data_IF_496595859416
#
_entry.id   IF_496595859416
#
_cell.length_a   1.000
_cell.length_b   1.000
_cell.length_c   1.000
_cell.angle_alpha   90.00
_cell.angle_beta   90.00
_cell.angle_gamma   90.00
#
_symmetry.space_group_name_H-M   'P 1'
#
loop_
_entity.id
_entity.type
_entity.pdbx_description
1 polymer ?
#
# COMPACT_ATOMS: atom_id res chain seq x y z
N UNK A 1 -34.69 29.96 15.90
CA UNK A 1 -34.82 28.88 16.93
C UNK A 1 -33.51 28.00 16.93
N UNK A 2 -33.06 27.79 18.06
CA UNK A 2 -31.69 27.09 18.39
C UNK A 2 -31.70 25.78 17.71
N UNK A 3 -33.03 24.44 17.96
CA UNK A 3 -32.87 23.98 17.41
C UNK A 3 -32.49 23.69 15.73
N UNK A 4 -33.02 24.07 14.83
CA UNK A 4 -33.40 25.02 13.70
C UNK A 4 -32.25 25.24 13.26
N UNK A 5 -31.44 26.37 14.14
CA UNK A 5 -29.61 26.67 13.44
C UNK A 5 -28.82 25.35 13.57
N UNK A 6 -29.05 24.91 15.17
CA UNK A 6 -28.18 23.52 15.32
C UNK A 6 -28.26 22.34 14.15
N UNK A 7 -29.55 22.03 13.66
CA UNK A 7 -29.85 21.20 12.31
C UNK A 7 -29.26 21.68 11.38
N UNK A 8 -29.15 22.63 11.17
CA UNK A 8 -28.82 23.46 9.76
C UNK A 8 -27.08 23.32 9.74
N UNK A 9 -26.47 23.76 11.08
CA UNK A 9 -25.09 23.49 10.89
C UNK A 9 -24.39 22.26 10.77
N UNK A 10 -25.92 21.02 11.04
CA UNK A 10 -25.15 19.64 11.44
C UNK A 10 -25.77 19.42 9.38
N UNK A 11 -26.27 19.70 9.30
CA UNK A 11 -26.30 19.41 7.17
C UNK A 11 -25.02 20.23 6.61
N UNK A 12 -24.60 21.40 7.05
CA UNK A 12 -23.31 21.83 6.78
C UNK A 12 -22.24 21.02 6.48
N UNK A 13 -21.99 20.48 8.05
CA UNK A 13 -20.69 20.27 8.23
C UNK A 13 -20.36 18.60 8.08
N UNK A 14 -22.15 17.77 8.19
CA UNK A 14 -22.35 16.18 7.44
C UNK A 14 -22.34 16.02 6.03
N UNK A 15 -22.80 17.42 5.30
CA UNK A 15 -23.50 17.07 3.98
C UNK A 15 -24.93 16.85 4.02
N UNK A 16 -25.28 16.51 2.59
CA UNK A 16 -26.71 15.68 2.56
C UNK A 16 -26.52 14.12 3.29
N UNK A 17 -25.64 13.49 2.74
CA UNK A 17 -25.67 11.94 3.48
C UNK A 17 -24.73 11.46 3.92
N UNK A 18 -24.27 11.28 5.36
CA UNK A 18 -23.33 10.37 6.45
C UNK A 18 -23.15 8.77 5.65
N UNK A 19 -22.34 8.62 4.91
CA UNK A 19 -21.83 7.22 4.55
C UNK A 19 -21.34 6.50 6.78
N UNK A 20 -22.66 5.69 6.73
CA UNK A 20 -22.54 4.87 7.74
C UNK A 20 -21.00 3.97 7.91
N UNK A 21 -20.78 2.98 6.57
CA UNK A 21 -19.87 2.38 6.41
C UNK A 21 -18.84 2.59 5.36
N UNK A 22 -17.88 2.00 5.36
CA UNK A 22 -16.72 2.61 4.61
C UNK A 22 -16.07 1.32 3.98
N UNK A 23 -15.19 1.03 2.74
CA UNK A 23 -14.67 -0.24 2.43
C UNK A 23 -13.32 -0.10 3.07
N UNK A 24 -12.62 -1.25 3.80
CA UNK A 24 -11.75 -1.40 4.17
C UNK A 24 -10.57 -1.71 3.17
N UNK A 25 -10.60 -2.07 1.83
CA UNK A 25 -9.97 -2.33 0.78
C UNK A 25 -10.73 -2.12 -0.65
N UNK A 26 -9.44 -1.64 -1.29
CA UNK A 26 -10.13 -1.00 -2.74
C UNK A 26 -10.99 -1.17 -3.41
N UNK A 27 -10.92 -3.29 -3.16
CA UNK A 27 -11.81 -3.95 -4.36
C UNK A 27 -12.96 -4.63 -3.40
N UNK A 28 -13.11 -3.38 -2.77
CA UNK A 28 -14.66 -3.83 -1.95
C UNK A 28 -15.75 -4.30 -2.48
N UNK A 29 -16.77 -5.33 -2.27
CA UNK A 29 -17.76 -5.54 -3.20
C UNK A 29 -19.04 -5.22 -2.19
N UNK A 30 -20.24 -4.04 -2.88
CA UNK A 30 -21.30 -4.27 -2.45
C UNK A 30 -21.62 -5.46 -1.70
N UNK A 31 -22.46 -5.25 -0.26
CA UNK A 31 -22.53 -6.81 -0.12
C UNK A 31 -22.36 -7.71 0.88
N UNK A 32 -20.53 -7.54 0.98
CA UNK A 32 -19.75 -8.23 1.32
C UNK A 32 -19.28 -7.61 2.61
N UNK A 33 -19.79 -7.94 3.93
CA UNK A 33 -19.57 -7.54 5.16
C UNK A 33 -18.48 -7.28 5.74
N UNK A 34 -17.34 -8.55 5.31
CA UNK A 34 -16.19 -8.34 5.53
C UNK A 34 -15.37 -7.32 5.03
N UNK A 35 -15.60 -6.84 3.73
CA UNK A 35 -14.81 -5.41 3.26
C UNK A 35 -15.18 -4.11 3.59
N UNK A 36 -16.37 -4.17 4.67
CA UNK A 36 -17.02 -3.00 4.78
C UNK A 36 -16.74 -2.62 6.56
N UNK A 37 -16.67 -1.83 6.43
CA UNK A 37 -16.48 -1.39 8.36
C UNK A 37 -17.06 -0.70 8.58
N UNK A 38 -17.78 0.22 10.11
CA UNK A 38 -19.00 1.12 10.73
C UNK A 38 -18.13 2.58 10.58
N UNK A 39 -18.55 3.33 10.44
CA UNK A 39 -18.22 4.59 10.95
C UNK A 39 -18.25 4.93 12.12
N UNK A 40 -17.99 4.81 13.69
CA UNK A 40 -18.33 5.89 14.51
C UNK A 40 -18.50 7.13 14.40
N UNK A 41 -19.89 7.31 14.85
CA UNK A 41 -20.29 8.66 15.42
C UNK A 41 -20.30 9.13 16.44
N UNK A 42 -19.92 10.30 16.55
CA UNK A 42 -19.93 11.20 18.34
C UNK A 42 -20.71 12.62 17.94
N UNK A 43 -21.67 12.91 18.39
CA UNK A 43 -22.06 13.82 18.33
C UNK A 43 -22.18 14.61 19.47
N UNK A 44 -22.84 16.04 19.06
CA UNK A 44 -22.28 16.98 20.24
C UNK A 44 -23.86 16.19 21.11
N UNK A 45 -24.03 16.19 22.66
CA UNK A 45 -25.10 15.94 23.44
C UNK A 45 -26.24 17.09 23.09
N UNK A 46 -27.48 16.33 24.34
CA UNK A 46 -28.83 17.16 23.25
C UNK A 46 -29.46 17.70 24.77
N UNK A 47 -28.42 18.86 24.65
CA UNK A 47 -29.09 19.38 26.22
C UNK A 47 -30.51 20.05 26.07
N UNK A 48 -31.53 20.07 27.02
CA UNK A 48 -32.80 20.82 27.21
C UNK A 48 -32.41 22.33 27.35
N UNK A 49 -32.31 22.86 25.87
CA UNK A 49 -32.13 24.72 25.76
C UNK A 49 -32.89 25.32 25.47
N UNK A 50 -32.93 26.50 26.02
CA UNK A 50 -33.57 27.53 26.01
C UNK A 50 -32.65 28.72 25.47
N UNK A 51 -33.42 29.39 24.38
CA UNK A 51 -32.45 30.67 23.69
C UNK A 51 -31.80 31.76 24.73
N UNK A 52 -32.24 31.63 26.15
CA UNK A 52 -32.00 32.32 27.20
C UNK A 52 -30.22 32.09 27.90
N UNK A 53 -30.68 30.48 27.88
CA UNK A 53 -29.32 29.67 28.36
C UNK A 53 -28.10 29.45 27.39
N UNK A 54 -28.43 29.96 26.12
CA UNK A 54 -27.36 29.78 24.97
C UNK A 54 -27.62 28.45 24.47
N UNK A 55 -27.09 28.64 23.02
CA UNK A 55 -27.17 27.18 21.95
C UNK A 55 -25.62 26.39 21.59
N UNK A 56 -26.07 25.31 22.15
CA UNK A 56 -24.54 24.32 21.90
C UNK A 56 -25.12 23.79 20.47
N UNK A 57 -24.12 24.26 19.53
CA UNK A 57 -24.25 24.11 18.37
C UNK A 57 -22.62 23.06 17.80
N UNK A 58 -22.73 22.45 16.87
CA UNK A 58 -21.42 22.04 16.01
C UNK A 58 -20.51 22.89 15.43
N UNK A 59 -19.31 23.46 15.51
CA UNK A 59 -18.32 24.33 14.79
C UNK A 59 -17.59 23.25 14.24
N UNK A 60 -17.26 22.02 14.38
CA UNK A 60 -16.38 21.79 13.93
C UNK A 60 -16.42 19.80 13.37
N UNK A 61 -16.11 19.71 12.61
CA UNK A 61 -15.76 17.69 12.09
C UNK A 61 -14.85 17.40 12.04
N UNK A 62 -14.67 16.40 13.07
CA UNK A 62 -12.95 15.71 12.85
C UNK A 62 -13.56 14.33 12.16
N UNK A 63 -13.02 14.08 10.73
CA UNK A 63 -12.78 12.68 10.18
C UNK A 63 -11.20 11.58 10.38
N UNK A 64 -11.46 10.94 11.37
CA UNK A 64 -10.26 10.04 11.36
C UNK A 64 -10.58 8.86 10.74
N UNK A 65 -9.27 8.17 10.24
CA UNK A 65 -9.36 7.02 9.28
C UNK A 65 -8.36 6.52 10.13
N UNK A 66 -8.59 5.40 10.79
CA UNK A 66 -7.50 4.75 11.26
C UNK A 66 -7.27 3.29 10.16
N UNK A 67 -5.54 3.68 9.83
CA UNK A 67 -5.18 2.40 8.48
C UNK A 67 -4.20 1.54 9.44
N UNK A 68 -3.63 0.69 8.38
CA UNK A 68 -2.26 -0.06 8.59
C UNK A 68 -2.06 -0.71 7.69
N UNK A 69 -0.90 -0.96 7.26
CA UNK A 69 -0.50 -1.98 6.00
C UNK A 69 -0.54 -3.70 6.81
N UNK A 70 -1.21 -4.29 5.61
CA UNK A 70 -1.59 -5.64 6.34
C UNK A 70 -0.98 -6.91 5.18
N UNK A 71 -0.54 -8.16 5.29
CA UNK A 71 -0.15 -8.61 4.36
C UNK A 71 1.50 -9.44 4.35
N UNK A 72 2.56 -9.71 3.40
CA UNK A 72 3.52 -9.53 3.77
C UNK A 72 4.35 -8.60 3.85
N UNK A 73 5.79 -8.61 4.61
CA UNK A 73 6.59 -7.76 4.81
C UNK A 73 7.51 -6.74 3.38
N UNK A 74 7.16 -8.10 1.89
CA UNK A 74 7.78 -8.32 1.32
C UNK A 74 6.01 -7.46 -0.30
N UNK A 75 5.22 -7.59 0.70
CA UNK A 75 4.05 -6.98 -0.27
C UNK A 75 2.76 -6.35 0.85
N UNK A 76 3.52 -5.28 1.17
CA UNK A 76 2.14 -4.72 2.17
C UNK A 76 0.90 -4.25 1.47
N UNK A 77 -0.09 -4.40 1.99
CA UNK A 77 -1.33 -3.84 1.58
C UNK A 77 -1.97 -2.59 2.07
N UNK A 78 -2.37 -1.53 2.25
CA UNK A 78 -2.83 -0.43 2.83
C UNK A 78 -4.41 -1.00 3.08
N UNK A 79 -4.95 -1.20 4.25
CA UNK A 79 -6.22 -1.14 4.79
C UNK A 79 -6.84 -0.28 5.63
N UNK A 80 -8.02 -0.07 5.51
CA UNK A 80 -8.38 1.32 6.53
C UNK A 80 -9.24 0.22 7.63
N UNK A 81 -8.59 0.36 8.88
CA UNK A 81 -9.33 -0.39 10.15
C UNK A 81 -10.80 0.12 10.48
N UNK A 82 -11.10 1.13 10.57
CA UNK A 82 -11.88 1.74 10.74
C UNK A 82 -11.99 3.61 10.74
N UNK A 83 -13.31 3.98 10.43
CA UNK A 83 -13.08 5.09 10.70
C UNK A 83 -14.44 5.98 11.88
N UNK A 84 -14.05 7.18 12.14
CA UNK A 84 -14.13 8.30 13.55
C UNK A 84 -14.75 9.58 13.17
N UNK A 85 -15.69 9.88 13.00
CA UNK A 85 -16.43 11.29 12.76
C UNK A 85 -17.01 11.75 14.36
N UNK A 86 -16.00 12.83 14.71
CA UNK A 86 -16.60 13.47 16.15
C UNK A 86 -16.66 14.74 15.58
N UNK A 87 -18.00 15.51 16.62
CA UNK A 87 -18.10 17.21 15.99
C UNK A 87 -17.30 17.42 17.47
N UNK A 88 -16.72 18.76 17.35
CA UNK A 88 -16.49 19.80 18.35
C UNK A 88 -17.57 20.93 18.45
N UNK A 89 -18.36 20.93 19.77
CA UNK A 89 -19.36 21.67 20.15
C UNK A 89 -18.52 22.98 21.11
N UNK A 90 -19.72 23.97 20.72
CA UNK A 90 -19.68 25.44 21.50
C UNK A 90 -20.61 25.64 21.86
N UNK A 91 -21.09 26.40 23.44
CA UNK A 91 -22.09 27.55 23.72
C UNK A 91 -22.43 28.56 23.06
N UNK A 92 -23.01 28.80 21.95
CA UNK A 92 -22.86 30.11 21.39
C UNK A 92 -24.22 30.91 21.63
N UNK A 93 -24.20 31.92 22.70
CA UNK A 93 -25.10 32.94 23.07
C UNK A 93 -26.36 33.42 21.69
N UNK A 94 -27.23 33.35 20.94
CA UNK A 94 -27.89 33.42 19.98
C UNK A 94 -28.63 34.67 20.24
N UNK A 95 -28.95 34.86 21.25
CA UNK A 95 -29.04 36.76 21.37
C UNK A 95 -28.34 37.97 20.78
N UNK A 96 -27.01 37.49 20.71
CA UNK A 96 -25.81 38.24 20.89
C UNK A 96 -24.95 38.22 19.32
N UNK A 97 -25.08 37.09 18.93
CA UNK A 97 -24.23 37.06 17.65
C UNK A 97 -24.73 37.25 16.42
N UNK A 98 -24.63 38.52 15.81
CA UNK A 98 -24.80 38.96 14.43
C UNK A 98 -23.18 38.68 13.94
N UNK A 99 -22.93 37.71 14.56
CA UNK A 99 -21.63 37.35 14.22
C UNK A 99 -21.28 35.82 13.24
N UNK A 100 -20.48 36.34 12.13
CA UNK A 100 -20.25 34.84 11.26
C UNK A 100 -19.92 33.97 12.44
N UNK A 101 -20.41 32.71 12.23
CA UNK A 101 -19.59 31.06 12.76
C UNK A 101 -18.68 30.56 11.74
N UNK A 102 -17.51 30.87 11.88
CA UNK A 102 -17.48 29.80 11.26
C UNK A 102 -16.77 28.12 11.31
N UNK A 103 -17.03 27.25 10.22
CA UNK A 103 -17.40 26.38 10.48
C UNK A 103 -16.13 25.22 10.15
N UNK A 104 -15.40 24.08 10.48
CA UNK A 104 -14.20 23.88 10.16
C UNK A 104 -14.33 22.31 9.65
N UNK A 105 -13.67 21.85 8.92
CA UNK A 105 -13.97 20.62 8.95
C UNK A 105 -12.70 19.85 8.87
N UNK A 106 -12.37 18.35 9.33
CA UNK A 106 -10.97 18.29 9.42
C UNK A 106 -10.84 16.77 9.25
N UNK A 107 -9.88 16.26 8.03
CA UNK A 107 -9.44 14.86 7.99
C UNK A 107 -8.37 14.25 8.05
N UNK A 108 -8.21 13.42 9.01
CA UNK A 108 -6.96 12.85 8.85
C UNK A 108 -6.72 11.65 9.26
N UNK A 109 -5.61 10.88 8.60
CA UNK A 109 -5.27 9.64 8.40
C UNK A 109 -4.13 9.02 9.29
N UNK A 110 -4.65 7.70 10.12
CA UNK A 110 -3.75 7.83 11.69
C UNK A 110 -3.13 6.43 11.25
N UNK A 111 -1.86 6.03 11.04
CA UNK A 111 -1.40 4.78 10.66
C UNK A 111 -1.12 4.07 11.99
N UNK A 112 -1.02 2.98 11.96
CA UNK A 112 -1.34 1.93 12.84
C UNK A 112 -0.51 0.85 12.72
N UNK A 113 0.42 0.67 11.91
CA UNK A 113 1.04 -0.39 11.51
C UNK A 113 2.21 -1.04 12.45
N UNK A 114 2.00 -2.03 12.57
CA UNK A 114 3.18 -2.65 13.86
C UNK A 114 3.61 -3.33 12.45
N UNK A 115 5.11 -3.32 12.81
CA UNK A 115 5.83 -4.35 11.77
C UNK A 115 6.56 -5.76 12.82
N UNK A 116 6.29 -6.66 11.71
CA UNK A 116 6.93 -7.92 13.04
C UNK A 116 7.89 -7.52 12.95
N UNK A 117 9.12 -8.30 14.04
CA UNK A 117 10.62 -8.45 14.27
C UNK A 117 10.92 -9.04 12.66
N UNK A 118 11.79 -8.96 12.71
CA UNK A 118 12.33 -9.71 11.31
C UNK A 118 12.72 -11.04 11.65
N UNK A 119 12.89 -11.90 11.00
CA UNK A 119 13.27 -13.32 11.22
C UNK A 119 13.99 -13.34 11.66
N UNK A 120 14.52 -13.69 12.75
CA UNK A 120 15.76 -13.68 13.70
C UNK A 120 16.84 -15.08 13.09
N UNK A 121 16.69 -15.69 12.10
CA UNK A 121 17.64 -16.15 11.07
C UNK A 121 17.62 -15.71 9.32
N UNK A 122 19.52 -16.10 9.06
CA UNK A 122 19.43 -15.95 7.80
C UNK A 122 18.94 -17.02 7.49
N UNK A 123 17.61 -16.70 5.93
CA UNK A 123 17.26 -18.14 5.36
C UNK A 123 18.51 -19.02 5.27
N UNK A 124 18.84 -20.01 5.74
CA UNK A 124 20.06 -21.00 5.52
C UNK A 124 19.00 -21.34 3.96
N UNK A 125 20.15 -20.85 3.05
CA UNK A 125 19.54 -21.19 1.64
C UNK A 125 19.88 -23.06 1.50
N UNK A 126 18.55 -23.87 1.54
CA UNK A 126 18.30 -25.49 0.76
C UNK A 126 19.16 -25.65 -0.47
N UNK A 127 20.59 -25.05 -0.52
CA UNK A 127 21.21 -25.38 -1.76
C UNK A 127 20.92 -27.06 -2.09
N UNK A 128 20.26 -27.43 -2.30
CA UNK A 128 20.39 -28.91 -3.05
C UNK A 128 20.84 -28.92 -4.15
N UNK A 129 22.31 -29.01 -4.73
CA UNK A 129 22.37 -28.63 -5.44
C UNK A 129 21.81 -30.41 -6.17
N UNK A 130 21.26 -30.28 -7.22
CA UNK A 130 21.28 -31.72 -8.16
C UNK A 130 22.89 -32.08 -8.11
N UNK A 131 22.92 -33.49 -7.61
CA UNK A 131 23.84 -34.17 -7.65
C UNK A 131 24.25 -34.42 -9.44
N UNK A 132 25.15 -33.70 -9.76
CA UNK A 132 25.66 -33.85 -11.54
C UNK A 132 26.13 -32.35 -11.73
N UNK A 133 26.76 -31.61 -11.26
CA UNK A 133 26.80 -30.22 -12.22
C UNK A 133 28.52 -30.56 -12.38
N UNK A 134 29.17 -31.32 -11.97
CA UNK A 134 30.32 -31.63 -12.69
C UNK A 134 30.79 -32.90 -13.19
N UNK A 135 29.77 -33.05 -13.85
CA UNK A 135 30.26 -34.79 -14.60
C UNK A 135 31.94 -34.38 -15.50
N UNK A 136 32.91 -34.76 -15.52
CA UNK A 136 33.92 -34.40 -16.08
C UNK A 136 33.66 -34.33 -17.61
N UNK A 137 33.81 -33.47 -18.15
CA UNK A 137 33.93 -33.72 -20.20
C UNK A 137 34.67 -34.37 -20.32
N UNK A 138 34.94 -35.73 -20.32
CA UNK A 138 35.62 -36.74 -21.04
C UNK A 138 36.18 -36.06 -22.39
N UNK A 139 37.36 -35.88 -22.67
CA UNK A 139 38.14 -35.23 -23.64
C UNK A 139 38.29 -36.78 -24.40
N UNK A 140 37.55 -37.30 -25.47
CA UNK A 140 38.70 -38.34 -26.35
C UNK A 140 39.92 -38.42 -26.78
N UNK A 141 40.54 -38.35 -25.94
CA UNK A 141 42.22 -38.94 -26.87
C UNK A 141 41.85 -39.92 -27.21
N UNK A 142 41.42 -40.26 -28.62
CA UNK A 142 41.89 -41.31 -29.66
C UNK A 142 43.23 -41.61 -29.38
N UNK A 143 43.42 -42.69 -28.60
CA UNK A 143 44.42 -43.81 -29.13
C UNK A 143 44.93 -44.22 -30.32
N UNK A 144 45.39 -43.80 -30.84
CA UNK A 144 45.91 -44.49 -32.26
C UNK A 144 46.90 -45.21 -32.43
N UNK A 145 47.11 -45.99 -32.15
CA UNK A 145 48.25 -47.38 -32.17
C UNK A 145 48.40 -47.82 -32.96
N UNK A 146 49.05 -48.16 -34.05
CA UNK A 146 49.37 -48.69 -35.51
C UNK A 146 50.69 -48.59 -35.66
N UNK A 147 51.59 -49.64 -35.29
CA UNK A 147 52.51 -50.07 -36.21
C UNK A 147 52.86 -49.94 -37.88
N UNK A 148 53.90 -49.08 -38.87
CA UNK A 148 54.62 -50.17 -39.64
C UNK A 148 54.13 -49.27 -40.85
N UNK A 149 54.53 -48.41 -41.71
CA UNK A 149 55.17 -48.58 -42.98
C UNK A 149 55.42 -46.85 -43.34
N UNK A 150 57.07 -46.94 -43.52
CA UNK A 150 57.99 -45.83 -44.37
C UNK A 150 57.22 -45.32 -45.58
N UNK A 151 57.61 -44.61 -46.22
CA UNK A 151 57.61 -43.92 -47.85
C UNK A 151 55.89 -42.87 -47.61
N UNK A 152 56.50 -41.69 -47.39
CA UNK A 152 56.12 -40.85 -48.28
C UNK A 152 56.57 -39.50 -48.04
N UNK A 153 57.38 -38.85 -48.09
CA UNK A 153 57.97 -37.74 -48.50
C UNK A 153 57.83 -37.51 -49.47
N UNK A 154 57.15 -36.57 -50.68
CA UNK A 154 57.18 -35.47 -51.03
C UNK A 154 56.14 -34.48 -51.89
N UNK A 155 56.33 -33.71 -52.09
CA UNK A 155 55.70 -32.31 -52.74
C UNK A 155 54.43 -31.91 -51.45
N UNK A 156 54.61 -30.94 -51.85
CA UNK A 156 54.37 -29.45 -52.06
C UNK A 156 55.09 -28.00 -51.75
N UNK A 157 56.29 -27.92 -51.69
CA UNK A 157 56.53 -26.41 -51.60
C UNK A 157 56.40 -25.43 -53.19
N UNK A 158 55.99 -24.13 -53.29
CA UNK A 158 55.35 -23.32 -54.33
C UNK A 158 54.21 -23.01 -54.49
N UNK A 159 53.76 -21.86 -54.04
CA UNK A 159 53.68 -20.74 -54.87
C UNK A 159 53.85 -19.75 -53.84
N UNK A 160 54.47 -18.73 -53.41
CA UNK A 160 54.61 -17.36 -52.85
C UNK A 160 54.93 -16.50 -53.42
N UNK A 161 54.32 -16.43 -54.34
CA UNK A 161 54.62 -15.45 -55.28
C UNK A 161 53.62 -15.11 -56.25
N UNK A 162 52.06 -14.48 -55.88
CA UNK A 162 51.37 -13.38 -57.02
C UNK A 162 50.53 -13.19 -55.76
N UNK A 163 50.27 -12.25 -55.05
CA UNK A 163 48.74 -11.31 -55.01
C UNK A 163 49.40 -10.40 -53.87
N UNK A 164 50.67 -9.33 -54.10
CA UNK A 164 50.64 -8.28 -53.91
C UNK A 164 49.86 -7.39 -55.16
N UNK A 165 49.20 -7.15 -55.09
CA UNK A 165 48.10 -5.90 -55.54
C UNK A 165 46.54 -6.43 -54.94
N UNK A 166 46.12 -4.93 -54.11
CA UNK A 166 44.86 -4.76 -53.34
C UNK A 166 44.78 -5.10 -51.91
N UNK A 167 44.93 -5.14 -50.99
CA UNK A 167 45.23 -3.44 -50.40
C UNK A 167 45.65 -3.14 -49.00
#
# INVERSE_FOLDING_TARGET
NCSQFRSELYRILRGVETPQDIAMVRNARPGEDSDWTRVIQEDCPTPDQSCVSGCLVPISLSFRFLWAQRGLLTHPQGQILGAKSSMRCTLLQVRCSARPVTLTTEVSFVDTTVYPESPRGQPQPDWKLPFDFFYPIRAAVSRADRQGAAWSCLCITIVTSLNLLWN
#
